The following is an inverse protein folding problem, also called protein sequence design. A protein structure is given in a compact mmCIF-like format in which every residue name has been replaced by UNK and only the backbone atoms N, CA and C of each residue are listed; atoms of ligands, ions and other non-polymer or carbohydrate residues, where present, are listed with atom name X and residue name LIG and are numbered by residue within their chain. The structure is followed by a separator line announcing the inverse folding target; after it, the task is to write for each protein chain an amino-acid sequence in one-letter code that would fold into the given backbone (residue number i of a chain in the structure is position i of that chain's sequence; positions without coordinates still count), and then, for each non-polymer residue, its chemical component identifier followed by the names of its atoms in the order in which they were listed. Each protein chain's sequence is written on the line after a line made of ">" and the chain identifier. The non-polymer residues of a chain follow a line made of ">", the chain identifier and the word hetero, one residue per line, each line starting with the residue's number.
data_IF_173939829065
#
_entry.id   IF_173939829065
#
_cell.length_a   1.000
_cell.length_b   1.000
_cell.length_c   1.000
_cell.angle_alpha   90.00
_cell.angle_beta   90.00
_cell.angle_gamma   90.00
#
_symmetry.space_group_name_H-M   'P 1'
#
loop_
_entity.id
_entity.type
_entity.pdbx_description
1 polymer ?
#
# COMPACT_ATOMS: atom_id res chain seq x y z
N UNK A 1 -10.85 -40.97 -2.67
CA UNK A 1 -10.32 -39.75 -2.15
C UNK A 1 -9.38 -39.60 -3.30
N UNK A 2 -8.83 -38.43 -4.28
CA UNK A 2 -8.00 -37.54 -4.14
C UNK A 2 -8.11 -36.20 -4.35
N UNK A 3 -7.80 -35.52 -3.59
CA UNK A 3 -8.34 -34.57 -3.85
C UNK A 3 -6.87 -33.37 -4.56
N UNK A 4 -7.94 -33.02 -5.78
CA UNK A 4 -6.78 -31.81 -6.83
C UNK A 4 -6.81 -30.24 -6.19
N UNK A 5 -5.55 -30.43 -6.10
CA UNK A 5 -4.93 -29.40 -5.35
C UNK A 5 -4.99 -28.17 -7.10
N UNK A 6 -6.14 -27.09 -6.72
CA UNK A 6 -6.25 -25.92 -7.61
C UNK A 6 -4.67 -25.25 -7.51
N UNK A 7 -3.86 -25.31 -8.75
CA UNK A 7 -3.03 -23.94 -9.54
C UNK A 7 -2.88 -22.81 -8.58
N UNK A 8 -1.65 -22.76 -7.55
CA UNK A 8 -0.88 -21.54 -7.42
C UNK A 8 -0.75 -20.63 -8.75
N UNK A 9 -0.94 -19.39 -8.49
CA UNK A 9 -1.22 -18.34 -9.22
C UNK A 9 0.35 -18.39 -9.71
N UNK A 10 0.63 -17.99 -11.51
CA UNK A 10 2.38 -17.75 -11.87
C UNK A 10 2.34 -16.50 -11.95
N UNK A 11 3.49 -15.83 -11.03
CA UNK A 11 4.43 -14.51 -11.69
C UNK A 11 4.03 -13.47 -12.86
N UNK A 12 3.55 -12.66 -13.29
CA UNK A 12 3.37 -12.03 -14.38
C UNK A 12 4.82 -11.68 -14.68
N UNK A 13 5.18 -12.34 -15.77
CA UNK A 13 6.34 -12.26 -16.92
C UNK A 13 6.71 -11.04 -17.31
N UNK A 14 7.20 -10.12 -17.07
CA UNK A 14 7.54 -8.52 -16.90
C UNK A 14 8.29 -8.68 -18.79
N UNK A 15 8.57 -7.49 -19.25
CA UNK A 15 9.18 -7.64 -21.04
C UNK A 15 10.58 -8.46 -21.00
N UNK A 16 11.14 -8.48 -21.87
CA UNK A 16 12.09 -9.30 -22.30
C UNK A 16 13.78 -7.91 -21.82
N UNK A 17 13.12 -6.89 -21.92
CA UNK A 17 14.23 -5.93 -21.16
C UNK A 17 14.24 -5.57 -20.13
N UNK A 18 12.98 -5.87 -19.36
CA UNK A 18 12.98 -5.60 -17.61
C UNK A 18 13.65 -6.98 -17.44
N UNK A 19 13.48 -7.91 -17.81
CA UNK A 19 14.18 -9.44 -17.28
C UNK A 19 15.62 -9.52 -17.61
N UNK A 20 16.23 -8.66 -18.55
CA UNK A 20 17.72 -8.46 -18.89
C UNK A 20 18.02 -7.33 -17.45
N UNK A 21 17.94 -6.20 -17.59
CA UNK A 21 18.21 -5.51 -16.38
C UNK A 21 17.48 -5.74 -15.18
N UNK A 22 16.99 -6.38 -14.61
CA UNK A 22 16.59 -7.15 -13.55
C UNK A 22 17.58 -8.50 -13.52
N UNK A 23 17.81 -8.93 -14.65
CA UNK A 23 19.40 -10.04 -14.08
C UNK A 23 20.44 -9.09 -13.82
N UNK A 24 20.78 -8.16 -15.01
CA UNK A 24 21.95 -7.52 -14.37
C UNK A 24 21.75 -6.89 -12.91
N UNK A 25 20.83 -5.81 -12.45
CA UNK A 25 20.43 -5.70 -11.35
C UNK A 25 20.48 -7.04 -9.82
N UNK A 26 20.44 -8.05 -10.16
CA UNK A 26 20.97 -8.99 -9.18
C UNK A 26 22.20 -9.76 -9.55
N UNK A 27 22.72 -9.55 -11.08
CA UNK A 27 24.28 -9.79 -10.51
C UNK A 27 25.12 -8.78 -10.24
N UNK A 28 24.72 -7.57 -10.65
CA UNK A 28 25.57 -6.46 -9.59
C UNK A 28 25.23 -6.78 -8.27
N UNK A 29 24.18 -7.03 -7.57
CA UNK A 29 23.67 -7.13 -6.09
C UNK A 29 24.69 -8.27 -6.04
N UNK A 30 24.77 -9.41 -6.56
CA UNK A 30 25.60 -10.30 -5.90
C UNK A 30 26.97 -10.47 -5.56
N UNK A 31 28.10 -9.32 -6.62
CA UNK A 31 29.44 -8.91 -6.30
C UNK A 31 29.37 -8.21 -5.37
N UNK A 32 28.43 -7.42 -4.86
CA UNK A 32 28.18 -6.76 -3.61
C UNK A 32 28.07 -8.12 -2.45
N UNK A 33 27.59 -8.75 -2.49
CA UNK A 33 26.77 -9.97 -1.20
C UNK A 33 27.88 -10.97 -1.45
N UNK A 34 29.20 -10.63 -2.32
CA UNK A 34 29.99 -11.63 -1.86
C UNK A 34 31.02 -11.77 -0.64
N UNK A 35 30.12 -12.27 0.17
CA UNK A 35 30.83 -12.44 2.06
C UNK A 35 31.36 -13.60 1.46
N UNK A 36 32.84 -13.99 1.62
CA UNK A 36 33.38 -15.15 1.70
C UNK A 36 32.94 -16.05 2.36
N UNK A 37 31.99 -17.51 1.96
CA UNK A 37 31.63 -18.57 2.91
C UNK A 37 32.84 -18.63 4.11
N UNK A 38 32.26 -17.96 4.68
CA UNK A 38 33.43 -17.86 6.11
C UNK A 38 33.11 -19.60 6.73
N UNK A 39 34.32 -20.48 6.47
CA UNK A 39 33.59 -21.59 7.45
C UNK A 39 33.32 -21.61 8.40
N UNK A 40 32.45 -21.90 8.93
CA UNK A 40 31.69 -21.89 10.09
C UNK A 40 32.55 -23.09 10.95
N UNK A 41 33.43 -22.61 11.97
CA UNK A 41 34.36 -24.25 13.13
C UNK A 41 34.01 -23.62 13.94
N UNK A 42 33.54 -24.80 14.85
CA UNK A 42 32.78 -24.58 16.56
C UNK A 42 34.13 -23.46 17.27
N UNK A 43 35.41 -23.24 16.90
CA UNK A 43 36.46 -22.29 17.61
C UNK A 43 35.59 -20.35 17.13
N UNK A 44 34.98 -20.28 16.01
CA UNK A 44 34.69 -19.16 15.45
C UNK A 44 33.16 -18.82 15.26
N UNK A 45 32.48 -19.96 15.95
CA UNK A 45 31.02 -20.07 16.25
C UNK A 45 30.76 -18.72 17.41
N UNK A 46 31.35 -18.30 18.48
CA UNK A 46 31.07 -17.32 19.29
C UNK A 46 31.03 -15.77 18.03
N UNK A 47 31.80 -15.45 17.20
CA UNK A 47 32.03 -14.57 17.05
C UNK A 47 30.82 -14.70 15.91
N UNK A 48 31.06 -15.24 14.78
CA UNK A 48 29.65 -15.86 13.68
C UNK A 48 28.51 -15.26 14.72
N UNK A 49 27.98 -15.85 15.90
CA UNK A 49 27.14 -15.75 16.45
C UNK A 49 26.58 -14.40 16.49
N UNK A 50 27.80 -13.65 17.46
CA UNK A 50 28.10 -11.90 17.66
C UNK A 50 28.04 -10.88 16.48
N UNK A 51 28.55 -11.55 15.34
CA UNK A 51 28.39 -10.42 14.15
C UNK A 51 26.94 -10.56 13.48
N UNK A 52 26.40 -11.97 13.71
CA UNK A 52 24.75 -12.24 13.39
C UNK A 52 23.92 -11.11 14.26
N UNK A 53 23.79 -11.28 15.14
CA UNK A 53 23.20 -10.47 16.06
C UNK A 53 23.42 -8.82 15.47
N UNK A 54 24.56 -8.73 15.85
CA UNK A 54 24.84 -6.75 15.32
C UNK A 54 24.42 -6.72 13.91
N UNK A 55 24.30 -7.94 12.99
CA UNK A 55 23.70 -7.40 11.61
C UNK A 55 22.07 -7.72 11.58
N UNK A 56 21.85 -8.30 12.91
CA UNK A 56 20.18 -8.11 13.15
C UNK A 56 20.11 -7.02 13.77
N UNK A 57 20.49 -6.77 14.23
CA UNK A 57 19.62 -5.10 15.03
C UNK A 57 19.98 -4.33 14.37
N UNK A 58 20.94 -4.12 13.48
CA UNK A 58 21.16 -2.99 12.26
C UNK A 58 20.29 -2.65 10.72
N UNK A 59 19.90 -4.36 10.77
CA UNK A 59 19.16 -4.32 10.11
C UNK A 59 17.22 -3.85 10.58
N UNK A 60 16.84 -4.17 11.78
CA UNK A 60 16.25 -3.73 12.78
C UNK A 60 16.33 -2.21 12.49
N UNK A 61 17.07 -1.84 12.71
CA UNK A 61 17.53 -0.09 12.94
C UNK A 61 16.89 0.49 11.82
N UNK A 62 17.41 0.04 10.51
CA UNK A 62 16.60 0.10 9.19
C UNK A 62 15.64 0.67 8.90
N UNK A 63 14.65 -0.97 9.25
CA UNK A 63 13.32 -1.43 8.85
C UNK A 63 12.95 -0.45 9.50
N UNK A 64 13.19 -0.09 10.97
CA UNK A 64 12.03 1.09 11.70
C UNK A 64 12.77 2.38 11.08
N UNK A 65 13.82 2.87 10.73
CA UNK A 65 14.03 4.14 10.05
C UNK A 65 12.73 4.14 8.85
N UNK A 66 12.81 2.70 8.02
CA UNK A 66 12.08 3.39 6.43
C UNK A 66 10.60 2.98 6.81
N UNK A 67 10.12 2.83 7.62
CA UNK A 67 8.53 2.80 8.16
C UNK A 67 8.79 4.44 8.67
N UNK A 68 9.46 4.62 9.38
CA UNK A 68 9.21 6.50 9.81
C UNK A 68 8.98 6.94 8.59
N UNK A 69 10.02 6.98 7.79
CA UNK A 69 9.98 7.64 6.14
C UNK A 69 8.57 7.27 5.82
N UNK A 70 8.47 6.79 5.30
CA UNK A 70 7.12 5.55 4.85
C UNK A 70 5.88 6.69 5.65
N UNK A 71 5.65 6.46 6.81
CA UNK A 71 4.98 7.43 7.88
C UNK A 71 4.67 8.71 7.04
N UNK A 72 5.63 9.49 7.42
CA UNK A 72 6.44 10.88 6.86
C UNK A 72 5.55 11.48 5.47
N UNK A 73 5.93 10.46 4.90
CA UNK A 73 5.55 10.47 3.41
C UNK A 73 4.30 10.74 3.03
N UNK A 74 3.69 9.57 3.33
CA UNK A 74 2.18 9.76 3.27
C UNK A 74 1.46 10.92 3.86
N UNK A 75 2.16 11.73 4.68
CA UNK A 75 1.15 13.26 5.54
C UNK A 75 2.11 14.39 4.34
N UNK A 76 2.99 13.99 3.44
CA UNK A 76 3.76 15.30 2.85
C UNK A 76 3.88 14.81 1.39
N UNK A 77 2.99 13.81 1.16
CA UNK A 77 3.28 13.98 -0.40
C UNK A 77 1.65 15.01 -0.88
N UNK A 78 1.97 16.45 -1.49
CA UNK A 78 1.09 16.95 -2.25
C UNK A 78 -0.13 16.35 -2.60
N UNK A 79 -1.15 16.75 -2.07
CA UNK A 79 -2.57 15.92 -2.57
C UNK A 79 -2.63 16.40 -4.27
N UNK A 80 -2.66 15.76 -4.98
CA UNK A 80 -2.81 15.97 -6.11
C UNK A 80 -4.79 16.68 -6.32
N UNK A 81 -4.54 17.70 -7.25
CA UNK A 81 -5.88 18.33 -7.58
C UNK A 81 -6.16 18.10 -8.97
N UNK A 82 -7.47 17.13 -8.82
CA UNK A 82 -7.70 16.75 -10.55
C UNK A 82 -8.75 18.40 -11.25
N UNK A 83 -8.91 18.12 -12.04
CA UNK A 83 -9.90 19.43 -12.54
C UNK A 83 -11.06 18.41 -12.65
N UNK A 84 -12.34 18.72 -13.42
CA UNK A 84 -13.31 18.12 -13.82
C UNK A 84 -13.25 17.04 -14.95
N UNK A 85 -12.39 16.68 -15.85
CA UNK A 85 -12.30 16.11 -16.96
C UNK A 85 -11.28 14.73 -16.07
N UNK A 86 -10.29 15.22 -15.67
CA UNK A 86 -9.43 14.01 -14.71
C UNK A 86 -10.61 13.17 -13.51
N UNK A 87 -11.21 13.96 -12.86
CA UNK A 87 -12.18 13.43 -11.93
C UNK A 87 -13.08 12.81 -12.58
N UNK A 88 -13.86 12.99 -13.42
CA UNK A 88 -14.95 11.92 -13.96
C UNK A 88 -13.71 10.90 -14.67
N UNK A 89 -12.36 11.42 -15.31
CA UNK A 89 -12.39 9.58 -15.79
C UNK A 89 -12.13 8.50 -14.46
N UNK A 90 -11.57 9.73 -13.40
CA UNK A 90 -10.97 8.83 -11.98
C UNK A 90 -12.06 8.17 -11.61
N UNK A 91 -13.20 8.95 -11.39
CA UNK A 91 -14.47 7.93 -10.93
C UNK A 91 -15.25 6.93 -11.99
N UNK A 92 -15.37 7.02 -12.96
CA UNK A 92 -15.46 6.53 -14.13
C UNK A 92 -16.98 6.77 -14.70
N UNK A 93 -17.31 8.16 -14.48
CA UNK A 93 -18.44 9.00 -14.85
C UNK A 93 -18.31 9.76 -15.94
N UNK A 94 -19.52 9.90 -16.26
CA UNK A 94 -19.69 11.12 -17.04
C UNK A 94 -19.94 12.41 -16.49
N UNK A 95 -19.20 13.67 -17.35
CA UNK A 95 -18.86 14.89 -16.91
C UNK A 95 -20.33 15.70 -16.45
N UNK A 96 -21.64 15.17 -16.83
CA UNK A 96 -22.94 15.73 -16.36
C UNK A 96 -23.15 14.86 -15.10
N UNK A 97 -23.02 13.50 -14.97
CA UNK A 97 -23.67 13.16 -13.64
C UNK A 97 -22.48 13.35 -12.79
N UNK A 98 -21.21 13.93 -13.17
CA UNK A 98 -19.98 14.34 -11.94
C UNK A 98 -20.60 15.48 -11.71
N UNK A 99 -21.57 16.41 -12.33
CA UNK A 99 -21.70 17.47 -12.12
C UNK A 99 -23.41 17.73 -11.40
N UNK A 100 -24.14 16.65 -12.26
CA UNK A 100 -25.48 16.39 -10.70
C UNK A 100 -25.06 16.27 -9.43
N UNK A 101 -23.70 15.17 -9.50
CA UNK A 101 -23.59 14.52 -8.06
C UNK A 101 -22.78 15.84 -7.40
N UNK A 102 -22.01 16.69 -8.12
CA UNK A 102 -21.54 18.11 -7.45
C UNK A 102 -22.11 18.61 -6.34
N UNK A 103 -23.68 19.12 -7.35
CA UNK A 103 -24.79 20.20 -7.36
C UNK A 103 -26.14 19.09 -6.01
N UNK A 104 -25.31 17.83 -6.08
CA UNK A 104 -26.01 17.32 -5.03
C UNK A 104 -25.97 17.01 -2.96
N UNK A 105 -24.52 17.75 -3.60
CA UNK A 105 -23.52 17.26 -2.57
C UNK A 105 -22.84 15.95 -1.77
N UNK A 106 -23.21 15.42 -3.15
CA UNK A 106 -22.52 13.91 -2.83
C UNK A 106 -21.18 13.65 -2.85
N UNK A 107 -20.47 14.68 -3.66
CA UNK A 107 -18.77 14.35 -4.70
C UNK A 107 -18.63 15.94 -3.36
N UNK A 108 -17.64 15.48 -2.89
CA UNK A 108 -16.53 16.51 -1.92
C UNK A 108 -15.86 17.12 -3.38
N UNK A 109 -16.10 18.40 -2.93
CA UNK A 109 -15.07 19.64 -4.46
C UNK A 109 -14.57 20.72 -3.33
N UNK A 110 -13.81 21.38 -4.74
CA UNK A 110 -12.94 22.60 -4.08
C UNK A 110 -13.45 23.77 -5.20
N UNK A 111 -14.41 24.79 -5.07
CA UNK A 111 -15.05 25.81 -6.34
C UNK A 111 -13.94 26.77 -6.14
N UNK A 112 -13.39 27.26 -7.05
CA UNK A 112 -12.56 28.63 -7.37
C UNK A 112 -13.08 29.43 -8.39
N UNK A 113 -13.62 30.36 -8.20
CA UNK A 113 -14.35 31.00 -9.27
C UNK A 113 -15.28 30.25 -10.01
N UNK A 114 -15.06 30.11 -11.82
CA UNK A 114 -15.79 29.16 -12.47
C UNK A 114 -15.61 28.11 -12.64
N UNK A 115 -14.20 27.24 -11.80
CA UNK A 115 -13.64 26.06 -12.11
C UNK A 115 -13.99 25.24 -10.80
N UNK A 116 -14.26 23.62 -11.21
CA UNK A 116 -14.07 22.71 -9.68
C UNK A 116 -12.76 22.21 -9.56
N UNK A 117 -12.68 21.77 -8.67
CA UNK A 117 -11.17 21.13 -8.58
C UNK A 117 -11.10 19.86 -7.41
N UNK A 118 -10.82 18.73 -7.68
CA UNK A 118 -11.06 17.58 -6.59
C UNK A 118 -9.89 16.91 -5.88
N UNK A 119 -10.34 16.93 -4.82
CA UNK A 119 -8.96 16.22 -4.31
C UNK A 119 -8.66 14.99 -4.21
N UNK A 120 -7.56 14.65 -5.14
CA UNK A 120 -7.27 13.15 -5.16
C UNK A 120 -7.89 11.54 -4.22
N UNK A 121 -6.96 12.22 -3.30
CA UNK A 121 -7.59 11.78 -1.84
C UNK A 121 -8.64 11.27 -1.47
N UNK A 122 -9.78 12.83 -1.41
CA UNK A 122 -10.78 12.56 -1.10
C UNK A 122 -11.99 12.11 -1.71
N UNK A 123 -11.77 12.10 -3.12
CA UNK A 123 -12.37 10.70 -3.76
C UNK A 123 -11.58 9.66 -4.12
N UNK A 124 -10.70 9.08 -3.35
CA UNK A 124 -10.51 7.76 -2.73
C UNK A 124 -11.36 7.56 -1.55
N UNK A 125 -11.57 8.48 -0.55
CA UNK A 125 -11.73 8.07 0.45
C UNK A 125 -13.29 8.33 0.48
N UNK A 126 -14.26 9.00 -0.57
CA UNK A 126 -15.17 8.77 -1.04
C UNK A 126 -15.53 7.24 -1.44
N UNK A 127 -14.77 7.22 -2.50
CA UNK A 127 -14.88 5.73 -2.81
C UNK A 127 -15.00 4.62 -1.88
N UNK A 128 -13.64 4.35 -0.73
CA UNK A 128 -13.94 3.66 0.58
C UNK A 128 -15.52 3.82 1.32
N UNK A 129 -15.88 4.95 1.31
CA UNK A 129 -17.11 5.24 2.21
C UNK A 129 -17.99 4.31 1.74
N UNK A 130 -17.73 4.66 0.17
CA UNK A 130 -19.12 3.61 -0.97
C UNK A 130 -19.11 2.36 -0.36
N UNK A 131 -17.86 1.41 0.23
CA UNK A 131 -18.00 0.41 0.37
C UNK A 131 -19.20 -0.39 1.28
N UNK A 132 -20.07 -1.03 0.60
CA UNK A 132 -20.96 -1.75 1.21
C UNK A 132 -20.34 -2.96 2.27
N UNK A 133 -20.72 -2.78 3.38
CA UNK A 133 -20.46 -3.37 4.82
C UNK A 133 -20.78 -4.93 4.61
N UNK A 134 -19.85 -6.14 4.76
CA UNK A 134 -20.40 -7.33 4.66
C UNK A 134 -21.43 -7.38 6.25
N UNK A 135 -22.22 -8.50 6.25
CA UNK A 135 -22.97 -8.83 6.95
C UNK A 135 -22.51 -9.18 8.22
N UNK A 136 -20.93 -9.93 8.65
CA UNK A 136 -20.35 -9.65 9.56
C UNK A 136 -19.85 -8.03 9.88
N UNK A 137 -19.45 -7.21 9.14
CA UNK A 137 -18.87 -6.13 9.48
C UNK A 137 -20.52 -5.49 9.98
N UNK A 138 -21.44 -5.51 9.64
CA UNK A 138 -22.51 -4.91 10.34
C UNK A 138 -22.97 -5.19 11.74
N UNK A 139 -23.24 -6.37 11.63
CA UNK A 139 -23.33 -7.36 13.23
C UNK A 139 -22.04 -6.87 14.05
N UNK A 140 -21.25 -6.44 13.54
CA UNK A 140 -20.36 -5.94 14.90
C UNK A 140 -20.60 -4.75 15.05
N UNK A 141 -20.87 -3.93 14.10
CA UNK A 141 -21.18 -2.48 14.53
C UNK A 141 -22.32 -2.67 15.32
N UNK A 142 -23.41 -3.22 15.12
CA UNK A 142 -24.23 -3.00 15.89
C UNK A 142 -24.12 -3.65 17.41
N UNK A 143 -23.51 -4.82 17.56
CA UNK A 143 -22.70 -5.02 18.68
C UNK A 143 -22.13 -4.24 19.52
N UNK A 144 -21.25 -3.35 18.84
CA UNK A 144 -20.37 -2.20 19.77
C UNK A 144 -21.51 -1.16 20.26
N UNK A 145 -22.37 -0.81 19.27
CA UNK A 145 -23.43 0.04 19.31
C UNK A 145 -24.15 -0.11 20.32
N UNK A 146 -25.02 -1.23 20.76
CA UNK A 146 -25.57 -2.12 22.43
C UNK A 146 -24.94 -2.44 22.99
N UNK A 147 -23.35 -2.37 23.34
CA UNK A 147 -22.38 -2.25 24.09
C UNK A 147 -22.33 -0.85 24.81
N UNK A 148 -21.98 0.40 23.89
CA UNK A 148 -21.58 1.58 24.51
C UNK A 148 -23.28 2.27 24.80
N UNK A 149 -24.36 1.66 24.74
CA UNK A 149 -25.93 2.34 25.03
C UNK A 149 -25.76 1.25 26.87
N UNK A 150 -25.13 0.67 27.39
CA UNK A 150 -25.61 -0.16 28.21
C UNK A 150 -24.44 0.43 29.57
N UNK A 151 -23.59 1.14 29.34
CA UNK A 151 -22.57 1.83 30.11
C UNK A 151 -22.84 3.18 30.56
N UNK A 152 -23.62 3.71 30.02
CA UNK A 152 -24.62 5.08 30.45
C UNK A 152 -26.03 4.73 30.89
#
# INVERSE_FOLDING_TARGET
>A
MKKSFSSLPQPQIGSPEERQHRSLFYLQQESQFNTPRLGISHDNLPSAVELILYKAQENEKRLNLVLELLQQTQDTLPDELLDTDQASEFLKITKPTLYSKVSRGELPHMKRSKRLYFSKQELKEYLKAGKRLSNAEIDAKATAYLQAKQED
#
